data_IF_026201247575
#
_entry.id   IF_026201247575
#
_cell.length_a   1.000
_cell.length_b   1.000
_cell.length_c   1.000
_cell.angle_alpha   90.00
_cell.angle_beta   90.00
_cell.angle_gamma   90.00
#
_symmetry.space_group_name_H-M   'P 1'
#
loop_
_entity.id
_entity.type
_entity.pdbx_description
1 polymer ?
#
# COMPACT_ATOMS: atom_id res chain seq x y z
N UNK A 1 -2.61 14.14 -1.20
CA UNK A 1 -1.71 12.90 -0.75
C UNK A 1 -0.72 12.28 -1.77
N UNK A 2 0.45 11.63 -1.76
CA UNK A 2 0.70 11.03 -2.74
C UNK A 2 -0.09 9.69 -3.02
N UNK A 3 -0.52 8.81 -4.12
CA UNK A 3 -0.99 7.86 -4.47
C UNK A 3 0.19 7.04 -4.67
N UNK A 4 0.01 5.62 -3.35
CA UNK A 4 1.35 4.50 -3.97
C UNK A 4 0.47 3.30 -4.23
N UNK A 5 0.63 3.30 -5.84
CA UNK A 5 0.25 2.18 -6.36
C UNK A 5 1.38 1.33 -7.21
N UNK A 6 0.53 0.18 -7.76
CA UNK A 6 1.40 -0.79 -8.29
C UNK A 6 1.60 -0.82 -9.59
N UNK A 7 0.55 0.32 -10.10
CA UNK A 7 0.43 0.73 -11.58
C UNK A 7 1.89 1.27 -12.35
N UNK A 8 2.43 0.07 -13.28
CA UNK A 8 3.92 0.76 -14.00
C UNK A 8 3.38 0.86 -15.39
N UNK A 9 3.62 2.29 -15.76
CA UNK A 9 3.78 2.51 -17.16
C UNK A 9 1.92 1.78 -17.91
N UNK A 10 0.74 1.92 -17.21
CA UNK A 10 -0.56 1.96 -17.38
C UNK A 10 -0.86 0.21 -17.11
N UNK A 11 0.12 -0.54 -16.76
CA UNK A 11 -0.48 -1.62 -16.15
C UNK A 11 -0.39 -2.16 -14.66
N UNK A 12 -1.35 -2.35 -14.12
CA UNK A 12 -1.22 -3.05 -12.81
C UNK A 12 0.09 -4.30 -12.59
N UNK A 13 0.93 -4.39 -11.76
CA UNK A 13 2.15 -5.14 -11.76
C UNK A 13 1.87 -6.21 -10.18
N UNK A 14 1.19 -7.27 -10.69
CA UNK A 14 0.90 -8.17 -9.38
C UNK A 14 2.72 -8.72 -8.76
N UNK A 15 3.18 -9.15 -10.11
CA UNK A 15 4.23 -10.01 -9.54
C UNK A 15 5.47 -8.41 -8.92
N UNK A 16 5.45 -7.60 -9.09
CA UNK A 16 6.17 -6.09 -8.31
C UNK A 16 5.52 -5.88 -7.02
N UNK A 17 4.07 -6.02 -6.69
CA UNK A 17 3.63 -5.73 -5.58
C UNK A 17 3.68 -7.33 -4.76
N UNK A 18 3.56 -8.28 -5.16
CA UNK A 18 4.51 -9.91 -4.32
C UNK A 18 5.27 -9.49 -4.39
N UNK A 19 6.30 -9.19 -4.42
CA UNK A 19 7.85 -8.90 -4.03
C UNK A 19 8.04 -8.26 -3.24
N UNK A 20 7.27 -7.33 -2.98
CA UNK A 20 7.41 -6.13 -1.58
C UNK A 20 6.36 -7.00 -0.57
N UNK A 21 5.40 -7.60 -0.79
CA UNK A 21 4.95 -8.07 0.34
C UNK A 21 5.12 -9.31 0.70
N UNK A 22 5.92 -10.42 0.18
CA UNK A 22 6.70 -11.51 0.83
C UNK A 22 7.98 -10.87 1.41
N UNK A 23 8.21 -9.75 1.77
CA UNK A 23 9.30 -9.31 2.35
C UNK A 23 9.57 -8.28 3.12
N UNK A 24 9.69 -8.77 4.47
CA UNK A 24 9.67 -7.73 5.50
C UNK A 24 10.61 -6.59 5.07
N UNK A 25 11.96 -6.66 5.08
CA UNK A 25 12.92 -6.04 4.50
C UNK A 25 12.38 -4.68 3.30
N UNK A 26 11.69 -5.11 2.33
CA UNK A 26 11.51 -4.71 1.37
C UNK A 26 9.82 -3.51 1.69
N UNK A 27 9.18 -4.33 2.55
CA UNK A 27 7.94 -3.39 3.23
C UNK A 27 8.65 -2.38 4.24
N UNK A 28 9.67 -2.43 4.96
CA UNK A 28 10.19 -1.43 5.87
C UNK A 28 10.87 -0.28 5.02
N UNK A 29 11.45 -0.68 3.64
CA UNK A 29 12.64 -0.14 3.28
C UNK A 29 11.10 1.31 2.47
N UNK A 30 10.11 0.96 1.63
CA UNK A 30 9.43 1.40 0.86
C UNK A 30 8.11 2.10 1.86
N UNK A 31 7.85 2.02 3.04
CA UNK A 31 7.29 2.53 4.50
C UNK A 31 8.08 3.68 4.58
N UNK A 32 9.03 3.48 4.81
CA UNK A 32 10.17 4.36 5.51
C UNK A 32 10.08 5.80 4.32
N UNK A 33 10.30 4.82 3.18
CA UNK A 33 10.88 5.84 1.91
C UNK A 33 9.63 6.98 1.37
N UNK A 34 8.11 6.41 1.68
CA UNK A 34 6.84 6.93 1.42
C UNK A 34 6.63 8.07 3.01
N UNK A 35 7.10 7.68 3.73
CA UNK A 35 6.91 8.30 5.40
C UNK A 35 7.77 9.39 5.16
N UNK A 36 8.82 9.59 4.67
CA UNK A 36 10.01 10.49 4.43
C UNK A 36 9.75 11.43 3.10
N UNK A 37 9.26 10.37 2.12
CA UNK A 37 8.18 11.54 1.15
C UNK A 37 7.42 12.29 1.52
N UNK A 38 6.27 12.43 2.60
CA UNK A 38 5.23 12.83 3.02
C UNK A 38 5.57 14.01 4.46
N UNK A 39 6.71 13.66 4.81
CA UNK A 39 7.54 14.81 5.96
C UNK A 39 8.10 15.94 5.26
N UNK A 40 9.19 15.28 4.02
CA UNK A 40 9.69 16.23 3.47
C UNK A 40 8.65 17.31 2.80
N UNK A 41 8.00 16.92 1.97
CA UNK A 41 6.81 17.68 1.17
C UNK A 41 5.26 18.20 1.98
N UNK A 42 5.29 17.79 3.43
CA UNK A 42 3.93 18.09 3.90
C UNK A 42 2.91 18.00 3.86
N UNK A 43 2.95 16.22 3.11
CA UNK A 43 1.83 15.71 2.54
C UNK A 43 0.89 15.60 4.32
N UNK A 44 -0.15 15.15 4.18
CA UNK A 44 -1.25 15.57 5.76
C UNK A 44 -1.34 13.67 5.73
N UNK A 45 -0.58 12.74 4.45
CA UNK A 45 -1.05 11.20 4.88
C UNK A 45 -0.52 10.86 3.38
N UNK A 46 -0.67 9.01 2.58
CA UNK A 46 -0.28 8.49 1.41
C UNK A 46 -2.08 7.76 1.60
N UNK A 47 -2.22 7.71 -0.01
CA UNK A 47 -3.38 6.83 -0.42
C UNK A 47 -2.81 5.38 -1.13
N UNK A 48 -2.98 3.89 -0.38
CA UNK A 48 -3.06 3.09 -1.49
C UNK A 48 -3.62 2.90 -2.13
N UNK A 49 -3.03 2.35 -3.29
CA UNK A 49 -3.61 1.78 -4.51
C UNK A 49 -3.13 0.78 -5.50
N UNK A 50 -3.69 -0.40 -4.56
CA UNK A 50 -2.97 -1.97 -5.10
C UNK A 50 -4.31 -2.75 -5.52
N UNK A 51 -4.07 -2.53 -7.01
CA UNK A 51 -4.76 -3.69 -7.79
C UNK A 51 -4.39 -5.09 -7.82
N UNK A 52 -4.92 -5.59 -8.52
CA UNK A 52 -4.56 -7.29 -9.15
C UNK A 52 -2.93 -7.89 -8.01
N UNK A 53 -3.82 -7.48 -6.87
CA UNK A 53 -2.94 -8.62 -5.72
C UNK A 53 -3.11 -10.06 -5.35
N UNK A 54 -2.56 -10.63 -5.81
CA UNK A 54 -3.01 -12.59 -5.51
C UNK A 54 -4.11 -12.77 -4.06
N UNK A 55 -4.98 -13.48 -4.09
CA UNK A 55 -5.89 -13.85 -2.84
C UNK A 55 -4.54 -14.23 -2.10
N UNK A 56 -3.72 -15.18 -2.71
CA UNK A 56 -2.31 -15.87 -1.31
C UNK A 56 -1.76 -14.56 -0.43
N UNK A 57 -1.42 -13.55 -0.99
CA UNK A 57 -0.97 -12.53 -0.51
C UNK A 57 -2.11 -11.76 0.52
N UNK A 58 -3.41 -11.87 1.00
CA UNK A 58 -4.15 -11.14 1.57
C UNK A 58 -3.48 -10.84 2.96
N UNK A 59 -2.95 -11.61 3.44
CA UNK A 59 -2.49 -11.79 5.17
C UNK A 59 -1.37 -10.84 4.75
N UNK A 60 -0.42 -10.72 4.15
CA UNK A 60 0.50 -10.03 3.73
C UNK A 60 0.10 -8.50 3.25
N UNK A 61 -0.72 -8.76 2.70
CA UNK A 61 -1.13 -7.55 2.51
C UNK A 61 -1.58 -6.33 3.71
N UNK A 62 -2.57 -7.46 4.34
CA UNK A 62 -2.99 -6.90 5.49
C UNK A 62 -1.82 -6.58 7.05
N UNK A 63 -0.70 -7.34 7.08
CA UNK A 63 0.72 -6.73 7.30
C UNK A 63 0.89 -5.23 6.92
N UNK A 64 0.90 -5.49 5.86
CA UNK A 64 1.69 -4.10 5.48
C UNK A 64 1.14 -3.07 5.20
N UNK A 65 -0.61 -2.71 5.27
CA UNK A 65 -1.06 -2.00 5.79
C UNK A 65 -1.01 -1.71 7.17
N UNK A 66 -1.07 -2.51 8.04
CA UNK A 66 -0.65 -2.59 9.39
C UNK A 66 0.55 -1.48 9.64
N UNK A 67 1.48 -1.93 9.15
CA UNK A 67 2.85 -1.69 9.50
C UNK A 67 3.02 -0.38 9.21
N UNK A 68 2.86 0.44 7.55
CA UNK A 68 2.08 1.18 7.37
C UNK A 68 1.28 2.56 8.23
N UNK A 69 0.14 1.98 8.14
CA UNK A 69 -0.45 2.57 9.59
C UNK A 69 0.01 3.30 10.78
N UNK A 70 0.58 1.77 11.44
CA UNK A 70 1.75 2.22 12.58
C UNK A 70 2.71 3.31 12.61
N UNK A 71 3.36 3.89 10.98
CA UNK A 71 4.25 4.57 11.00
C UNK A 71 4.01 5.33 10.56
N UNK A 72 2.88 5.62 9.77
CA UNK A 72 2.27 7.32 9.26
C UNK A 72 1.90 7.72 10.77
N UNK A 73 0.80 6.99 11.95
CA UNK A 73 0.01 7.57 12.64
C UNK A 73 0.72 8.05 13.90
N UNK A 74 2.62 7.55 14.25
CA UNK A 74 2.78 7.97 14.95
C UNK A 74 3.72 9.77 14.77
N UNK A 75 3.31 9.91 13.12
CA UNK A 75 3.65 10.74 12.79
C UNK A 75 2.45 12.02 12.81
N UNK A 76 1.23 11.48 13.02
CA UNK A 76 -0.36 12.33 12.95
C UNK A 76 -0.74 12.13 11.25
N UNK A 77 0.06 11.31 10.61
CA UNK A 77 -0.22 11.29 8.88
C UNK A 77 -1.37 10.04 8.88
N UNK A 78 -2.45 10.51 8.08
CA UNK A 78 -3.49 10.10 7.69
C UNK A 78 -2.98 8.64 6.51
N UNK A 79 -3.58 7.68 6.80
CA UNK A 79 -3.56 6.00 5.65
C UNK A 79 -4.88 5.87 5.01
N UNK A 80 -5.00 6.01 3.85
CA UNK A 80 -6.23 5.67 3.28
C UNK A 80 -5.63 4.56 2.21
N UNK A 81 -6.93 3.79 1.57
CA UNK A 81 -6.86 3.13 0.60
C UNK A 81 -8.01 2.52 -0.33
N UNK A 82 -7.61 2.69 -1.25
CA UNK A 82 -8.84 2.07 -2.38
C UNK A 82 -9.05 0.36 -2.67
N UNK A 83 -10.00 0.63 -2.42
CA UNK A 83 -10.43 -1.45 -2.07
C UNK A 83 -11.50 -1.40 -3.30
N UNK A 84 -11.54 -2.33 -4.37
CA UNK A 84 -12.20 -2.68 -5.13
C UNK A 84 -13.50 -3.31 -4.73
N UNK A 85 -14.69 -2.56 -5.43
CA UNK A 85 -16.20 -3.15 -4.96
C UNK A 85 -16.48 -4.44 -4.72
N UNK A 86 -16.48 -5.01 -4.03
CA UNK A 86 -17.24 -6.13 -3.82
C UNK A 86 -18.77 -6.59 -4.63
N UNK A 87 -18.26 -7.12 -5.79
CA UNK A 87 -20.02 -7.51 -6.07
C UNK A 87 -20.08 -8.82 -5.68
N UNK A 88 -20.99 -9.47 -4.89
CA UNK A 88 -21.33 -10.64 -4.91
C UNK A 88 -22.33 -10.85 -6.38
N UNK A 89 -22.18 -11.65 -7.05
CA UNK A 89 -22.73 -12.22 -8.46
C UNK A 89 -23.48 -13.46 -8.16
N UNK A 90 -24.78 -13.12 -6.81
CA UNK A 90 -25.26 -13.88 -7.05
C UNK A 90 -25.68 -14.93 -8.16
N UNK A 91 -25.63 -15.77 -7.92
CA UNK A 91 -26.11 -16.67 -9.18
C UNK A 91 -27.49 -17.26 -8.49
#
# INVERSE_FOLDING_TARGET
>A
MPMFTNNVNKEFRSDIISTILHSPDKRKTIIHDMLDLCLKNKFVGVNIDLEEVDEASSGDLVQFVQEMADAFHREGLIVSQDIPAFSKATA
#
